data_IF_483988203578
#
_entry.id   IF_483988203578
#
_cell.length_a   1.000
_cell.length_b   1.000
_cell.length_c   1.000
_cell.angle_alpha   90.00
_cell.angle_beta   90.00
_cell.angle_gamma   90.00
#
_symmetry.space_group_name_H-M   'P 1'
#
loop_
_entity.id
_entity.type
_entity.pdbx_description
1 polymer ?
#
# COMPACT_ATOMS: atom_id res chain seq x y z
N UNK A 1 2.47 33.30 -9.08
CA UNK A 1 1.50 33.10 -7.55
C UNK A 1 -0.02 32.66 -7.52
N UNK A 2 -0.86 33.06 -9.16
CA UNK A 2 -1.94 32.48 -9.18
C UNK A 2 -1.93 31.45 -9.82
N UNK A 3 -0.98 31.13 -10.96
CA UNK A 3 -0.76 29.66 -11.75
C UNK A 3 -0.85 28.15 -11.27
N UNK A 4 -0.08 28.97 -9.78
CA UNK A 4 -0.14 27.23 -9.11
C UNK A 4 -1.33 27.24 -8.15
N UNK A 5 -1.72 27.60 -8.06
CA UNK A 5 -3.27 27.75 -7.08
C UNK A 5 -4.65 26.69 -7.42
N UNK A 6 -4.49 27.08 -9.18
CA UNK A 6 -5.23 25.93 -9.10
C UNK A 6 -4.43 24.42 -10.06
N UNK A 7 -3.19 24.26 -9.89
CA UNK A 7 -2.65 22.98 -9.69
C UNK A 7 -2.62 22.26 -8.94
N UNK A 8 -2.80 23.14 -7.52
CA UNK A 8 -3.05 22.89 -5.86
C UNK A 8 -4.37 22.37 -5.58
N UNK A 9 -5.24 23.12 -6.04
CA UNK A 9 -6.39 22.70 -6.15
C UNK A 9 -7.03 21.49 -7.27
N UNK A 10 -6.11 21.09 -7.85
CA UNK A 10 -6.73 20.06 -9.12
C UNK A 10 -5.87 18.45 -8.07
N UNK A 11 -4.95 18.83 -8.25
CA UNK A 11 -3.85 17.89 -7.14
C UNK A 11 -4.74 17.64 -5.80
N UNK A 12 -5.17 18.36 -5.00
CA UNK A 12 -5.99 18.39 -3.88
C UNK A 12 -6.98 17.11 -4.16
N UNK A 13 -7.74 17.41 -4.95
CA UNK A 13 -8.94 17.18 -5.30
C UNK A 13 -8.88 15.65 -5.81
N UNK A 14 -7.81 14.89 -6.50
CA UNK A 14 -6.93 13.66 -7.38
C UNK A 14 -7.17 13.28 -5.73
N UNK A 15 -5.59 13.53 -4.61
CA UNK A 15 -5.55 12.71 -3.70
C UNK A 15 -7.14 12.66 -2.81
N UNK A 16 -7.54 13.46 -2.42
CA UNK A 16 -8.90 13.56 -1.97
C UNK A 16 -9.64 11.98 -2.56
N UNK A 17 -9.89 11.82 -3.58
CA UNK A 17 -10.85 11.15 -4.51
C UNK A 17 -9.95 9.89 -4.09
N UNK A 18 -8.88 9.70 -4.26
CA UNK A 18 -7.65 8.70 -4.38
C UNK A 18 -7.77 8.17 -2.52
N UNK A 19 -7.82 8.73 -1.47
CA UNK A 19 -8.60 8.29 -0.39
C UNK A 19 -9.64 8.21 0.25
N UNK A 20 -10.69 9.14 -0.10
CA UNK A 20 -11.96 8.85 0.41
C UNK A 20 -12.71 8.94 -0.74
N UNK A 21 -13.34 8.20 -1.04
CA UNK A 21 -14.20 7.37 -1.74
C UNK A 21 -15.59 7.52 -1.79
N UNK A 22 -16.01 7.45 0.16
CA UNK A 22 -17.28 7.95 0.07
C UNK A 22 -17.85 9.47 -0.60
N UNK A 23 -16.84 10.08 -0.55
CA UNK A 23 -17.19 11.60 -1.00
C UNK A 23 -17.46 11.83 -2.51
N UNK A 24 -16.77 10.49 -3.38
CA UNK A 24 -17.39 10.75 -5.15
C UNK A 24 -18.44 9.91 -4.79
N UNK A 25 -18.97 8.97 -4.07
CA UNK A 25 -20.03 7.82 -3.96
C UNK A 25 -21.44 8.92 -3.53
N UNK A 26 -21.19 9.80 -2.78
CA UNK A 26 -22.39 10.46 -2.20
C UNK A 26 -22.90 11.89 -3.00
N UNK A 27 -21.79 12.27 -3.23
CA UNK A 27 -21.66 13.03 -4.36
C UNK A 27 -21.76 13.12 -5.90
N UNK A 28 -22.41 12.24 -6.28
CA UNK A 28 -22.76 11.54 -7.48
C UNK A 28 -23.60 12.05 -8.37
N UNK A 29 -23.87 13.45 -8.49
CA UNK A 29 -24.24 14.27 -9.26
C UNK A 29 -23.99 14.23 -11.08
N UNK A 30 -24.41 13.73 -12.07
CA UNK A 30 -24.08 13.58 -13.23
C UNK A 30 -24.04 14.64 -13.94
N UNK A 31 -23.25 15.65 -14.82
CA UNK A 31 -23.49 16.83 -15.65
C UNK A 31 -22.83 16.16 -16.56
N UNK A 32 -23.62 16.38 -17.58
CA UNK A 32 -23.72 14.95 -19.14
C UNK A 32 -22.98 13.99 -19.04
N UNK A 33 -23.24 13.05 -18.07
CA UNK A 33 -23.15 11.61 -17.74
C UNK A 33 -21.50 11.66 -17.07
N UNK A 34 -20.85 12.74 -16.49
CA UNK A 34 -19.51 12.84 -16.32
C UNK A 34 -20.17 13.25 -14.60
N UNK A 35 -19.63 12.79 -13.16
CA UNK A 35 -19.81 13.40 -12.11
C UNK A 35 -18.47 14.49 -11.91
N UNK A 36 -18.73 15.82 -11.27
CA UNK A 36 -17.85 16.66 -11.31
C UNK A 36 -16.75 15.62 -10.16
N UNK A 37 -16.65 15.27 -8.92
CA UNK A 37 -15.84 14.76 -8.44
C UNK A 37 -15.21 13.42 -8.95
N UNK A 38 -15.79 12.71 -10.14
CA UNK A 38 -14.69 11.94 -11.18
C UNK A 38 -13.18 11.73 -11.12
N UNK A 39 -12.37 10.66 -10.93
CA UNK A 39 -11.20 10.25 -10.70
C UNK A 39 -10.94 10.58 -12.02
N UNK A 40 -11.36 10.60 -13.05
CA UNK A 40 -10.64 10.30 -14.52
C UNK A 40 -10.73 11.77 -15.11
N UNK A 41 -12.16 13.01 -14.47
CA UNK A 41 -12.24 14.14 -14.86
C UNK A 41 -10.84 14.83 -14.37
N UNK A 42 -10.60 14.61 -13.29
CA UNK A 42 -9.23 15.54 -12.86
C UNK A 42 -8.34 15.02 -13.19
N UNK A 43 -7.75 13.91 -13.46
CA UNK A 43 -7.18 12.80 -14.12
C UNK A 43 -6.38 13.76 -15.60
N UNK A 44 -7.53 14.11 -16.47
CA UNK A 44 -7.83 14.85 -17.57
C UNK A 44 -7.26 16.40 -17.52
N UNK A 45 -8.08 17.07 -16.73
CA UNK A 45 -7.45 18.43 -16.32
C UNK A 45 -6.03 18.61 -15.44
N UNK A 46 -6.02 17.54 -15.04
CA UNK A 46 -4.11 17.88 -14.79
C UNK A 46 -3.02 17.46 -15.89
N UNK A 47 -3.51 16.50 -16.39
CA UNK A 47 -2.72 16.14 -17.70
C UNK A 47 -3.00 17.92 -18.73
N UNK A 48 -3.78 18.12 -19.13
CA UNK A 48 -4.03 19.15 -19.79
C UNK A 48 -3.57 20.45 -19.20
N UNK A 49 -3.46 20.20 -17.78
CA UNK A 49 -2.64 21.44 -17.24
C UNK A 49 -1.21 21.27 -16.83
N UNK A 50 -0.59 20.08 -16.80
CA UNK A 50 1.19 20.05 -17.36
C UNK A 50 1.15 20.19 -18.57
N UNK A 51 0.84 19.74 -19.39
CA UNK A 51 1.23 19.86 -20.58
C UNK A 51 1.00 21.80 -21.39
N UNK A 52 0.12 22.40 -20.80
CA UNK A 52 0.32 23.38 -20.70
C UNK A 52 1.41 24.44 -20.04
N UNK A 53 1.85 24.22 -19.07
CA UNK A 53 2.67 24.78 -18.17
C UNK A 53 3.96 24.37 -18.13
N UNK A 54 4.28 22.66 -17.94
CA UNK A 54 5.38 22.31 -17.83
C UNK A 54 5.57 20.70 -18.26
N UNK A 55 5.44 20.46 -19.80
CA UNK A 55 5.49 19.50 -20.02
C UNK A 55 6.81 18.62 -20.05
N UNK A 56 7.97 19.15 -19.83
CA UNK A 56 9.16 19.06 -19.06
C UNK A 56 9.35 17.72 -18.07
N UNK A 57 7.90 17.91 -17.32
CA UNK A 57 8.13 16.52 -15.94
C UNK A 57 7.58 15.59 -17.15
N UNK A 58 6.88 15.50 -17.73
CA UNK A 58 6.74 13.99 -18.82
C UNK A 58 8.03 13.64 -19.18
N UNK A 59 9.12 14.16 -19.30
CA UNK A 59 10.26 13.86 -20.04
C UNK A 59 11.28 13.30 -19.03
N UNK A 60 11.18 13.35 -17.99
CA UNK A 60 12.03 12.59 -16.30
C UNK A 60 12.28 11.20 -16.53
N UNK A 61 13.55 10.68 -16.35
CA UNK A 61 13.88 9.54 -16.74
C UNK A 61 12.85 8.37 -15.82
N UNK A 62 11.89 9.14 -14.62
CA UNK A 62 10.67 8.05 -14.06
C UNK A 62 9.71 8.35 -15.15
N UNK A 63 9.30 9.29 -15.26
CA UNK A 63 8.35 9.17 -16.72
C UNK A 63 8.58 8.04 -18.33
N UNK A 64 9.53 7.90 -18.28
CA UNK A 64 10.30 7.06 -19.53
C UNK A 64 10.12 5.88 -19.18
N UNK A 65 10.43 5.31 -17.47
CA UNK A 65 10.34 4.23 -17.35
C UNK A 65 8.80 3.68 -16.98
N UNK A 66 8.11 4.51 -16.67
CA UNK A 66 6.68 4.52 -16.86
C UNK A 66 6.28 4.47 -17.57
N UNK A 67 6.25 5.04 -18.86
CA UNK A 67 5.94 4.48 -19.98
C UNK A 67 6.42 3.12 -20.97
N UNK A 68 7.62 2.88 -20.59
CA UNK A 68 8.18 1.64 -21.20
C UNK A 68 7.10 0.69 -20.22
N UNK A 69 6.80 0.83 -18.90
CA UNK A 69 6.13 0.22 -17.91
C UNK A 69 4.71 -0.34 -18.77
N UNK A 70 3.82 1.13 -19.08
CA UNK A 70 2.32 1.33 -19.84
C UNK A 70 2.27 0.84 -21.32
N UNK A 71 3.57 0.90 -21.54
CA UNK A 71 3.56 0.34 -23.55
C UNK A 71 3.71 -1.44 -23.15
N UNK A 72 4.91 -1.84 -22.20
CA UNK A 72 4.67 -3.59 -21.95
C UNK A 72 3.71 -3.87 -21.52
N UNK A 73 2.90 -3.44 -20.46
CA UNK A 73 1.59 -3.94 -19.94
C UNK A 73 0.67 -3.94 -21.85
N UNK A 74 0.57 -3.20 -22.17
CA UNK A 74 -0.61 -2.72 -22.87
C UNK A 74 -0.06 -3.82 -24.37
N UNK A 75 0.86 -4.28 -24.50
CA UNK A 75 1.33 -4.94 -25.54
C UNK A 75 1.02 -6.72 -25.21
N UNK A 76 0.92 -6.91 -23.55
CA UNK A 76 0.88 -7.65 -22.95
C UNK A 76 -0.57 -8.37 -23.09
N UNK A 77 -1.63 -7.18 -22.48
CA UNK A 77 -2.80 -7.39 -22.81
C UNK A 77 -3.43 -7.63 -24.05
N UNK A 78 -2.72 -6.73 -25.22
CA UNK A 78 -3.20 -7.68 -26.39
C UNK A 78 -2.65 -8.85 -26.78
N UNK A 79 -1.51 -9.11 -26.56
CA UNK A 79 -1.21 -10.28 -26.89
C UNK A 79 -1.86 -11.40 -26.47
N UNK A 80 -2.19 -11.45 -25.11
CA UNK A 80 -2.52 -12.76 -24.37
C UNK A 80 -4.07 -12.36 -24.37
N UNK A 81 -5.02 -11.62 -25.02
CA UNK A 81 -6.22 -11.09 -25.27
C UNK A 81 -7.00 -11.48 -23.61
N UNK A 82 -5.99 -10.99 -22.88
CA UNK A 82 -6.43 -10.07 -21.54
C UNK A 82 -6.94 -8.28 -21.32
N UNK A 83 -7.71 -8.42 -22.63
CA UNK A 83 -8.86 -7.30 -22.89
C UNK A 83 -9.80 -6.71 -21.75
N UNK A 84 -9.45 -7.35 -20.78
CA UNK A 84 -10.11 -7.03 -19.36
C UNK A 84 -9.55 -5.21 -18.83
N UNK A 85 -10.21 -4.46 -19.41
CA UNK A 85 -9.96 -2.92 -18.74
C UNK A 85 -9.78 -2.70 -17.86
N UNK A 86 -9.92 -3.90 -16.56
CA UNK A 86 -9.91 -4.04 -15.27
C UNK A 86 -8.49 -4.10 -14.70
N UNK A 87 -7.26 -4.40 -15.40
CA UNK A 87 -6.37 -4.51 -15.16
C UNK A 87 -5.42 -3.33 -15.06
N UNK A 88 -6.23 -2.59 -16.33
CA UNK A 88 -5.34 -1.03 -16.67
C UNK A 88 -5.74 -0.62 -15.36
N UNK A 89 -7.12 -0.01 -15.01
CA UNK A 89 -7.83 0.13 -13.69
C UNK A 89 -7.22 0.01 -12.22
N UNK A 90 -7.24 -0.98 -11.70
CA UNK A 90 -6.78 -1.41 -10.51
C UNK A 90 -5.67 -1.56 -10.68
N UNK A 91 -4.24 -1.33 -11.27
CA UNK A 91 -2.91 -1.54 -11.52
C UNK A 91 -2.14 -0.16 -12.04
N UNK A 92 -2.24 -0.20 -13.78
CA UNK A 92 -1.90 0.57 -14.31
C UNK A 92 -1.75 2.29 -13.87
N UNK A 93 -3.45 2.44 -14.39
CA UNK A 93 -3.65 3.90 -13.91
C UNK A 93 -3.33 4.72 -11.92
N UNK A 94 -3.48 3.73 -11.24
CA UNK A 94 -3.42 3.86 -10.36
C UNK A 94 -1.53 4.19 -9.96
N UNK A 95 -0.60 3.32 -10.30
CA UNK A 95 0.78 3.91 -10.51
C UNK A 95 0.88 4.96 -11.61
N UNK A 96 0.29 4.93 -12.86
CA UNK A 96 0.90 5.89 -13.80
C UNK A 96 0.31 7.48 -12.91
N UNK A 97 -0.79 7.48 -12.17
CA UNK A 97 -1.40 8.71 -11.29
C UNK A 97 -0.32 8.96 -10.18
N UNK A 98 0.37 8.13 -9.61
CA UNK A 98 1.23 7.99 -8.16
C UNK A 98 2.47 8.58 -9.04
N UNK A 99 2.62 8.30 -9.77
CA UNK A 99 3.94 8.55 -10.16
C UNK A 99 3.90 10.32 -10.76
N UNK A 100 3.21 10.27 -11.57
CA UNK A 100 2.78 11.90 -12.09
C UNK A 100 3.07 12.46 -11.17
N UNK A 101 1.99 12.57 -10.52
CA UNK A 101 1.26 13.08 -9.02
C UNK A 101 3.37 13.60 -8.05
N UNK A 102 3.82 12.53 -8.25
CA UNK A 102 5.09 12.44 -7.29
C UNK A 102 6.01 13.10 -8.14
N UNK A 103 6.00 13.41 -9.67
CA UNK A 103 7.05 14.52 -10.43
C UNK A 103 6.37 15.61 -10.45
N UNK A 104 5.48 15.58 -10.15
CA UNK A 104 4.89 17.12 -10.10
C UNK A 104 5.04 17.87 -8.90
N UNK A 105 4.96 16.76 -7.77
CA UNK A 105 5.00 17.64 -6.13
C UNK A 105 6.42 18.03 -5.66
N UNK A 106 7.50 17.02 -6.03
CA UNK A 106 9.14 16.54 -6.15
C UNK A 106 9.58 17.93 -6.90
N UNK A 107 9.50 17.99 -8.29
CA UNK A 107 10.10 19.06 -8.81
C UNK A 107 9.22 20.02 -9.42
N UNK A 108 8.09 20.28 -9.04
CA UNK A 108 7.54 21.70 -9.34
C UNK A 108 6.82 22.60 -8.23
N UNK A 109 6.52 21.96 -6.97
CA UNK A 109 5.92 22.84 -5.60
C UNK A 109 6.84 23.54 -4.82
N UNK A 110 6.50 24.09 -4.27
CA UNK A 110 7.64 24.92 -3.29
C UNK A 110 7.33 24.19 -1.95
N UNK A 111 8.15 24.31 -1.02
CA UNK A 111 8.03 23.47 0.04
C UNK A 111 7.18 23.50 1.30
N UNK A 112 6.43 24.56 0.84
CA UNK A 112 5.51 25.53 1.95
C UNK A 112 4.13 24.59 1.30
N UNK A 113 3.87 24.59 -0.12
CA UNK A 113 2.55 23.69 -1.12
C UNK A 113 2.18 22.54 -0.75
N UNK A 114 4.22 22.24 -0.96
CA UNK A 114 4.35 20.46 0.00
C UNK A 114 3.85 19.95 1.50
N UNK A 115 4.20 20.63 2.35
CA UNK A 115 3.45 20.73 3.50
C UNK A 115 2.31 20.72 4.06
N UNK A 116 1.57 21.81 2.83
CA UNK A 116 -0.10 22.33 3.06
C UNK A 116 -0.77 20.80 2.58
N UNK A 117 -0.05 20.16 1.09
CA UNK A 117 -0.72 19.38 0.85
C UNK A 117 -0.75 17.85 1.57
N UNK A 118 0.65 17.67 1.88
CA UNK A 118 0.74 16.55 2.98
C UNK A 118 0.12 16.62 4.07
N UNK A 119 -0.06 17.50 4.91
CA UNK A 119 -1.17 17.74 5.90
C UNK A 119 -2.75 17.83 5.82
N UNK A 120 -3.19 18.13 4.94
CA UNK A 120 -4.53 18.01 4.07
C UNK A 120 -4.49 16.57 3.79
N UNK A 121 -3.70 15.78 3.21
CA UNK A 121 -3.57 14.12 2.68
C UNK A 121 -3.60 13.48 4.39
N UNK A 122 -3.16 14.06 5.31
CA UNK A 122 -2.68 13.01 6.88
C UNK A 122 -4.46 13.52 6.66
N UNK A 123 -4.33 14.52 7.32
CA UNK A 123 -6.14 14.76 7.91
C UNK A 123 -7.22 14.01 7.09
N UNK A 124 -7.32 13.80 5.52
CA UNK A 124 -8.16 12.59 4.92
C UNK A 124 -8.12 11.07 5.43
N UNK A 125 -6.53 11.02 5.47
CA UNK A 125 -6.21 9.32 5.82
C UNK A 125 -6.42 9.08 7.49
N UNK A 126 -6.83 10.30 8.16
CA UNK A 126 -7.60 10.64 9.74
C UNK A 126 -8.85 10.35 9.92
N UNK A 127 -9.60 11.14 8.45
CA UNK A 127 -11.10 11.05 8.90
C UNK A 127 -11.58 9.19 7.97
N UNK A 128 -11.41 9.25 6.96
CA UNK A 128 -10.69 7.46 6.39
C UNK A 128 -10.91 7.03 7.92
N UNK A 129 -10.08 6.94 8.33
CA UNK A 129 -9.97 6.28 9.55
C UNK A 129 -10.83 6.25 10.34
N UNK A 130 -11.09 7.16 10.93
CA UNK A 130 -12.39 6.99 11.66
C UNK A 130 -13.76 6.55 10.87
N UNK A 131 -14.19 7.06 10.18
CA UNK A 131 -15.50 6.36 8.91
C UNK A 131 -14.96 5.05 8.84
N UNK A 132 -13.96 4.60 8.75
CA UNK A 132 -13.78 2.75 8.71
C UNK A 132 -13.81 2.15 9.91
N UNK A 133 -13.64 3.02 11.23
CA UNK A 133 -13.61 2.52 12.93
C UNK A 133 -15.29 2.42 12.64
N UNK A 134 -16.10 3.51 13.03
CA UNK A 134 -17.79 3.72 12.72
C UNK A 134 -18.40 2.68 12.16
N UNK A 135 -18.04 2.33 11.10
CA UNK A 135 -18.55 1.79 10.29
C UNK A 135 -18.05 -0.01 10.08
N UNK A 136 -17.35 -0.37 10.75
CA UNK A 136 -16.69 -1.95 10.72
C UNK A 136 -17.38 -2.08 12.13
N UNK A 137 -17.52 -1.16 13.38
CA UNK A 137 -18.07 -1.35 14.52
C UNK A 137 -19.24 -2.02 14.12
N UNK A 138 -19.95 -1.27 13.36
CA UNK A 138 -21.79 -1.91 13.32
C UNK A 138 -21.37 -3.05 12.08
N UNK A 139 -20.34 -3.13 10.53
CA UNK A 139 -20.53 -4.21 10.03
C UNK A 139 -19.12 -4.66 9.59
N UNK A 140 -18.79 -5.97 11.00
CA UNK A 140 -17.04 -6.14 10.75
C UNK A 140 -16.84 -6.73 9.69
N UNK A 141 -18.17 -7.76 9.36
CA UNK A 141 -17.57 -8.38 8.19
C UNK A 141 -17.69 -7.43 6.10
N UNK A 142 -17.99 -6.24 6.41
CA UNK A 142 -18.33 -5.09 5.12
C UNK A 142 -16.88 -5.27 4.35
N UNK A 143 -15.35 -5.26 5.11
CA UNK A 143 -14.86 -5.25 4.16
C UNK A 143 -14.50 -6.35 3.24
N UNK A 144 -14.56 -7.65 3.69
CA UNK A 144 -14.80 -8.60 3.36
C UNK A 144 -15.55 -9.20 2.07
N UNK A 145 -17.23 -8.04 2.14
CA UNK A 145 -18.03 -8.31 1.33
C UNK A 145 -17.95 -7.42 -0.27
N UNK A 146 -17.35 -6.45 0.23
CA UNK A 146 -16.43 -5.01 -0.79
C UNK A 146 -16.03 -5.51 -1.53
N UNK A 147 -14.83 -6.13 -1.24
CA UNK A 147 -13.73 -7.37 -2.12
C UNK A 147 -14.09 -8.43 -2.76
N UNK A 148 -14.59 -9.08 -2.03
CA UNK A 148 -15.27 -10.34 -2.39
C UNK A 148 -16.58 -10.91 -3.30
N UNK A 149 -16.17 -10.24 -4.55
CA UNK A 149 -17.59 -10.45 -5.10
C UNK A 149 -17.83 -11.92 -5.94
N UNK A 150 -17.02 -12.64 -4.71
CA UNK A 150 -17.80 -14.02 -5.22
C UNK A 150 -18.10 -14.89 -3.69
N UNK A 151 -18.46 -13.74 -2.71
CA UNK A 151 -19.34 -14.30 -1.79
C UNK A 151 -20.98 -14.31 -1.80
N UNK A 152 -21.23 -14.04 -2.42
CA UNK A 152 -22.76 -13.92 -2.73
C UNK A 152 -23.35 -12.32 -2.27
N UNK A 153 -22.90 -11.41 -2.20
CA UNK A 153 -23.02 -10.09 -1.63
C UNK A 153 -23.36 -9.53 -2.86
N UNK A 154 -24.63 -8.65 -2.28
CA UNK A 154 -25.34 -8.27 -4.00
C UNK A 154 -24.79 -6.51 -4.04
N UNK A 155 -24.55 -5.84 -5.66
CA UNK A 155 -24.13 -4.82 -5.70
C UNK A 155 -24.49 -3.37 -4.85
N UNK A 156 -25.46 -3.67 -4.08
CA UNK A 156 -26.19 -2.97 -3.90
C UNK A 156 -25.24 -2.20 -2.45
N UNK A 157 -25.26 -3.49 -1.94
CA UNK A 157 -24.95 -3.85 -0.44
C UNK A 157 -22.53 -3.40 -0.31
N UNK A 158 -21.91 -3.89 -1.41
CA UNK A 158 -20.95 -2.88 -1.64
C UNK A 158 -21.41 -1.60 -1.97
N UNK A 159 -22.35 -0.99 -2.31
CA UNK A 159 -22.06 0.40 -3.24
C UNK A 159 -22.77 0.88 -0.99
N UNK A 160 -23.58 0.58 -0.40
CA UNK A 160 -24.20 1.23 0.83
C UNK A 160 -22.82 1.01 1.48
N UNK A 161 -22.09 -0.24 1.72
CA UNK A 161 -20.69 0.23 2.68
C UNK A 161 -19.80 1.03 2.41
N UNK A 162 -19.74 1.17 0.97
CA UNK A 162 -18.91 2.31 0.58
C UNK A 162 -19.64 3.73 1.00
N UNK A 163 -20.53 3.81 0.73
CA UNK A 163 -21.55 4.92 0.79
C UNK A 163 -21.04 5.49 2.48
N UNK A 164 -21.14 4.61 3.46
CA UNK A 164 -21.12 4.99 4.64
C UNK A 164 -19.65 4.81 5.10
N UNK A 165 -18.18 5.22 3.90
CA UNK A 165 -17.38 5.25 4.57
C UNK A 165 -16.31 4.38 4.39
N UNK A 166 -16.36 3.19 4.65
CA UNK A 166 -16.25 2.12 4.82
C UNK A 166 -15.09 1.51 3.27
N UNK A 167 -13.64 1.62 3.30
CA UNK A 167 -12.81 1.38 2.48
C UNK A 167 -12.58 0.07 2.05
N UNK A 168 -12.02 -0.43 0.56
CA UNK A 168 -11.13 -1.54 0.16
C UNK A 168 -9.97 -2.08 0.65
N UNK A 169 -9.62 -3.21 0.41
CA UNK A 169 -8.46 -3.50 0.89
C UNK A 169 -7.17 -2.39 0.36
N UNK A 170 -7.36 -2.19 -0.67
CA UNK A 170 -6.17 -0.88 -0.81
C UNK A 170 -5.93 -0.18 0.18
N UNK A 171 -6.93 0.21 0.74
CA UNK A 171 -6.72 1.72 2.09
C UNK A 171 -6.30 0.79 3.17
N UNK A 172 -7.01 -0.48 3.61
CA UNK A 172 -6.28 -1.09 4.83
C UNK A 172 -4.82 -1.66 5.02
N UNK A 173 -4.16 -2.62 3.33
CA UNK A 173 -3.33 -2.65 3.19
C UNK A 173 -2.25 -1.86 2.55
N UNK A 174 -2.71 -0.57 2.93
CA UNK A 174 -1.69 0.97 2.73
C UNK A 174 -1.05 1.24 3.85
N UNK A 175 -1.93 1.25 5.46
CA UNK A 175 -1.90 1.94 6.17
C UNK A 175 -0.49 1.54 6.82
N UNK A 176 0.01 0.12 6.83
CA UNK A 176 1.07 -0.01 7.93
C UNK A 176 2.57 0.47 7.08
N UNK A 177 2.59 0.55 5.92
CA UNK A 177 4.06 0.84 5.46
C UNK A 177 4.21 2.75 5.56
N UNK A 178 2.83 3.08 5.87
CA UNK A 178 2.53 4.50 6.39
C UNK A 178 3.42 4.72 8.11
N UNK A 179 3.01 3.92 8.80
CA UNK A 179 3.45 4.16 10.14
C UNK A 179 5.15 4.22 10.13
N UNK A 180 6.19 3.73 9.72
CA UNK A 180 7.63 4.30 9.96
C UNK A 180 7.95 5.49 9.98
N UNK A 181 6.95 6.29 8.97
CA UNK A 181 7.26 8.16 8.22
C UNK A 181 6.56 8.37 9.56
N UNK A 182 5.10 8.27 9.78
CA UNK A 182 4.59 8.84 10.67
C UNK A 182 4.98 8.43 12.15
N UNK A 183 5.73 7.71 12.44
CA UNK A 183 6.59 7.81 13.57
C UNK A 183 7.93 8.28 13.59
N UNK A 184 8.69 8.38 12.80
CA UNK A 184 9.88 9.68 12.05
C UNK A 184 8.99 11.46 12.82
N UNK A 185 7.68 11.57 11.79
CA UNK A 185 7.32 12.67 12.05
C UNK A 185 6.64 13.10 13.71
N UNK A 186 5.98 11.94 14.66
CA UNK A 186 6.14 12.44 15.87
C UNK A 186 7.27 12.30 16.64
N UNK A 187 8.03 11.71 16.17
CA UNK A 187 9.38 12.42 16.82
C UNK A 187 10.34 13.05 16.63
N UNK A 188 10.38 13.82 15.35
CA UNK A 188 11.06 15.17 15.11
C UNK A 188 9.84 16.21 15.31
N UNK A 189 8.55 16.28 15.64
CA UNK A 189 7.77 17.27 16.19
C UNK A 189 8.02 17.96 17.63
N UNK A 190 8.47 19.34 17.53
CA UNK A 190 8.30 20.07 18.59
C UNK A 190 7.66 20.20 19.43
N UNK A 191 6.40 20.28 18.87
CA UNK A 191 5.17 20.66 19.74
C UNK A 191 4.34 19.85 20.27
N UNK A 192 3.70 19.44 21.59
CA UNK A 192 3.00 18.63 22.37
C UNK A 192 1.65 18.08 21.33
N UNK A 193 1.29 19.19 20.93
CA UNK A 193 -0.14 19.21 20.10
C UNK A 193 0.63 18.32 18.93
N UNK A 194 1.33 18.85 18.26
CA UNK A 194 1.78 18.03 16.98
C UNK A 194 2.31 16.29 16.97
N UNK A 195 2.82 16.30 18.64
CA UNK A 195 3.05 14.63 18.86
C UNK A 195 1.79 14.15 19.20
N UNK A 196 0.90 14.83 19.76
CA UNK A 196 -0.32 13.95 20.32
C UNK A 196 -1.24 13.86 19.03
N UNK A 197 -1.10 14.65 17.72
CA UNK A 197 -1.78 14.26 16.89
C UNK A 197 -0.94 13.38 16.15
N UNK A 198 0.24 12.81 15.65
CA UNK A 198 0.84 11.79 15.02
C UNK A 198 1.02 10.68 16.02
N UNK A 199 0.44 10.35 17.00
CA UNK A 199 0.55 9.50 18.11
C UNK A 199 -0.67 9.28 17.60
N UNK A 200 -2.08 10.16 18.02
CA UNK A 200 -3.12 9.82 17.71
C UNK A 200 -3.61 9.17 16.13
N UNK A 201 -3.06 9.42 15.29
CA UNK A 201 -3.14 8.86 13.55
C UNK A 201 -2.57 7.92 13.47
N UNK A 202 -1.51 7.13 14.35
CA UNK A 202 -0.97 6.01 15.00
C UNK A 202 -1.82 4.97 15.05
N UNK A 203 -2.29 5.53 16.15
CA UNK A 203 -3.25 4.56 16.89
C UNK A 203 -4.59 4.69 16.00
N UNK A 204 -5.06 5.30 15.43
CA UNK A 204 -6.24 5.50 14.76
C UNK A 204 -6.22 4.22 13.65
N UNK A 205 -4.66 4.22 13.02
CA UNK A 205 -4.64 3.51 11.37
C UNK A 205 -4.37 2.08 12.57
N UNK A 206 -3.86 2.16 13.22
CA UNK A 206 -3.62 0.73 14.14
C UNK A 206 -4.93 0.04 14.42
N UNK A 207 -6.18 0.93 14.63
CA UNK A 207 -7.26 0.47 15.63
C UNK A 207 -8.14 0.17 13.90
N UNK A 208 -7.84 0.92 13.42
CA UNK A 208 -8.48 0.53 11.29
C UNK A 208 -8.54 -0.62 10.81
N UNK A 209 -7.17 -0.60 10.92
CA UNK A 209 -6.13 -2.26 10.92
C UNK A 209 -7.01 -3.25 11.73
N UNK A 210 -6.99 -3.05 12.83
CA UNK A 210 -7.45 -3.90 13.70
C UNK A 210 -9.06 -4.41 13.60
N UNK A 211 -9.93 -3.32 13.05
CA UNK A 211 -11.55 -3.57 12.95
C UNK A 211 -11.76 -4.26 11.74
N UNK A 212 -10.69 -3.97 10.74
CA UNK A 212 -10.99 -4.61 9.51
C UNK A 212 -10.62 -6.51 9.10
N UNK A 213 -10.20 -6.72 10.30
CA UNK A 213 -9.77 -8.10 10.71
C UNK A 213 -8.89 -8.77 9.52
N UNK A 214 -8.15 -7.77 8.93
CA UNK A 214 -7.17 -8.29 8.01
C UNK A 214 -5.80 -8.47 8.98
N UNK A 215 -5.37 -9.84 9.19
CA UNK A 215 -4.09 -9.94 9.92
C UNK A 215 -3.27 -9.61 9.39
N UNK A 216 -2.77 -10.16 7.84
CA UNK A 216 -1.40 -9.70 7.26
C UNK A 216 -1.04 -7.91 7.68
N UNK A 217 -1.38 -6.94 7.24
CA UNK A 217 -1.30 -5.72 7.23
C UNK A 217 -1.18 -5.28 9.26
N UNK A 218 -2.29 -5.71 10.02
CA UNK A 218 -1.99 -5.86 11.33
C UNK A 218 -0.51 -5.99 11.74
N UNK A 219 0.07 -7.48 11.31
CA UNK A 219 0.64 -7.89 11.70
C UNK A 219 2.25 -7.25 11.28
N UNK A 220 2.47 -6.88 9.91
CA UNK A 220 3.51 -6.51 9.45
C UNK A 220 3.63 -5.02 9.78
N UNK A 221 2.66 -4.16 10.11
CA UNK A 221 2.30 -2.54 10.49
C UNK A 221 2.96 -2.81 12.01
N UNK A 222 2.69 -3.71 12.96
CA UNK A 222 3.08 -3.30 14.14
C UNK A 222 4.74 -4.15 14.16
N UNK A 223 5.18 -4.81 13.24
CA UNK A 223 6.62 -5.28 12.62
C UNK A 223 7.31 -4.20 12.83
N UNK A 224 6.66 -3.28 11.48
CA UNK A 224 7.24 -2.03 11.09
C UNK A 224 7.82 -0.76 11.91
N UNK A 225 6.26 -0.71 12.93
CA UNK A 225 6.65 0.24 14.46
C UNK A 225 7.53 -0.37 15.04
N UNK A 226 7.42 -1.12 15.71
CA UNK A 226 8.47 -1.61 16.23
C UNK A 226 9.65 -1.47 16.02
N UNK A 227 10.37 -1.64 15.10
CA UNK A 227 11.63 -1.36 14.39
C UNK A 227 11.49 0.00 13.85
N UNK A 228 10.43 0.44 14.15
CA UNK A 228 10.99 2.39 13.56
C UNK A 228 11.30 2.51 15.04
N UNK A 229 10.59 1.94 16.24
CA UNK A 229 11.12 2.28 17.77
C UNK A 229 12.07 2.27 18.02
N UNK A 230 12.62 1.17 17.84
CA UNK A 230 14.25 0.41 18.58
C UNK A 230 15.14 1.31 17.96
N UNK A 231 15.27 1.87 16.50
CA UNK A 231 16.05 2.28 15.93
C UNK A 231 16.93 3.59 16.52
N UNK A 232 16.63 3.77 18.14
CA UNK A 232 17.16 5.04 18.95
C UNK A 232 18.35 5.70 17.74
N UNK A 233 19.27 5.08 17.62
CA UNK A 233 20.65 5.64 17.44
C UNK A 233 21.04 5.02 16.32
N UNK A 234 22.41 5.90 15.28
CA UNK A 234 23.07 5.29 13.86
C UNK A 234 23.45 3.67 14.17
N UNK A 235 24.12 3.37 14.90
CA UNK A 235 24.91 2.00 14.96
C UNK A 235 23.42 0.73 15.41
N UNK A 236 22.42 1.57 15.87
CA UNK A 236 20.94 0.29 15.98
C UNK A 236 20.74 0.08 14.81
N UNK A 237 20.87 1.20 13.38
CA UNK A 237 20.18 1.33 12.57
C UNK A 237 20.17 -0.10 11.23
N UNK A 238 21.48 -0.46 11.09
CA UNK A 238 21.89 -1.58 10.64
C UNK A 238 21.78 -2.86 11.50
N UNK A 239 21.79 -2.64 12.82
CA UNK A 239 22.20 -3.70 13.74
C UNK A 239 20.65 -4.24 13.73
N UNK A 240 19.68 -3.39 13.70
CA UNK A 240 18.29 -3.13 14.14
C UNK A 240 17.37 -4.09 12.88
N UNK A 241 18.24 -3.66 11.39
CA UNK A 241 17.68 -4.17 9.92
C UNK A 241 17.88 -5.94 10.17
N UNK A 242 19.23 -6.10 10.45
CA UNK A 242 19.74 -6.93 10.39
C UNK A 242 19.13 -8.20 11.30
N UNK A 243 18.85 -7.54 12.84
CA UNK A 243 18.46 -8.37 13.82
C UNK A 243 17.12 -8.71 13.47
N UNK A 244 16.42 -7.74 12.95
CA UNK A 244 15.13 -8.37 12.57
C UNK A 244 15.12 -9.18 11.60
N UNK A 245 15.93 -8.94 10.31
CA UNK A 245 15.61 -10.05 9.08
C UNK A 245 16.26 -10.83 9.66
N UNK A 246 17.41 -11.23 10.64
CA UNK A 246 17.87 -12.48 11.47
C UNK A 246 16.81 -13.19 12.36
N UNK A 247 15.90 -12.49 13.15
CA UNK A 247 14.91 -12.85 13.68
C UNK A 247 13.90 -13.43 12.52
N UNK A 248 12.99 -12.90 12.27
CA UNK A 248 12.49 -13.37 10.80
C UNK A 248 13.00 -14.43 10.08
N UNK A 249 14.08 -14.18 10.18
CA UNK A 249 15.15 -15.73 9.18
C UNK A 249 15.24 -17.35 10.46
N UNK A 250 15.40 -16.87 11.34
CA UNK A 250 15.66 -17.91 12.25
C UNK A 250 14.34 -18.39 13.10
N UNK A 251 13.06 -17.12 12.99
CA UNK A 251 11.62 -17.68 12.96
C UNK A 251 11.43 -18.76 12.03
N UNK A 252 11.74 -18.71 10.90
CA UNK A 252 11.34 -19.29 9.73
C UNK A 252 12.24 -20.56 9.94
N UNK A 253 13.86 -20.43 10.06
CA UNK A 253 14.57 -21.86 9.92
C UNK A 253 14.67 -22.33 11.10
N UNK A 254 14.55 -22.09 12.50
CA UNK A 254 14.64 -22.46 14.22
C UNK A 254 13.19 -22.65 14.59
N UNK A 255 12.10 -23.05 13.69
CA UNK A 255 10.61 -23.20 14.40
C UNK A 255 10.98 -24.43 15.58
N UNK A 256 10.72 -24.18 16.51
CA UNK A 256 10.44 -25.27 17.80
C UNK A 256 8.88 -25.96 17.55
N UNK A 257 8.89 -26.77 17.18
CA UNK A 257 7.97 -27.56 16.82
C UNK A 257 6.82 -28.03 17.92
N UNK A 258 8.09 -28.34 18.97
CA UNK A 258 6.64 -28.87 20.40
C UNK A 258 6.33 -27.65 21.10
N UNK A 259 7.11 -26.41 21.07
CA UNK A 259 6.52 -25.37 21.22
C UNK A 259 5.42 -24.21 20.66
N UNK A 260 5.33 -24.42 19.48
CA UNK A 260 4.52 -24.16 18.26
C UNK A 260 2.93 -24.81 18.48
N UNK A 261 3.45 -26.17 18.65
CA UNK A 261 2.21 -27.14 18.24
C UNK A 261 1.11 -26.77 19.86
N UNK A 262 1.69 -27.08 20.81
CA UNK A 262 1.04 -26.57 22.23
C UNK A 262 0.42 -25.40 22.48
N UNK A 263 1.09 -24.52 21.73
CA UNK A 263 0.39 -22.76 21.44
C UNK A 263 -0.38 -22.70 20.38
N UNK A 264 -0.47 -23.73 19.59
CA UNK A 264 -1.59 -23.69 18.17
C UNK A 264 -2.60 -24.47 19.08
N UNK A 265 -2.49 -25.73 19.85
CA UNK A 265 -3.38 -26.30 20.15
C UNK A 265 -4.33 -25.55 21.68
N UNK A 266 -3.51 -24.77 21.81
CA UNK A 266 -3.84 -24.37 22.89
C UNK A 266 -5.08 -22.82 22.70
N UNK A 267 -4.72 -22.28 21.46
CA UNK A 267 -5.18 -21.08 20.60
C UNK A 267 -6.37 -21.85 19.86
N UNK A 268 -6.19 -22.74 19.62
CA UNK A 268 -7.76 -23.62 18.94
C UNK A 268 -8.43 -23.88 19.75
N UNK A 269 -7.94 -24.18 21.01
CA UNK A 269 -9.11 -24.80 22.16
C UNK A 269 -9.83 -23.53 22.58
N UNK A 270 -9.33 -22.55 22.78
CA UNK A 270 -9.60 -20.93 23.13
C UNK A 270 -10.43 -19.87 21.90
N UNK A 271 -10.37 -20.79 20.64
CA UNK A 271 -11.02 -20.18 19.64
C UNK A 271 -12.44 -19.49 19.70
N UNK A 272 -12.44 -18.41 19.46
CA UNK A 272 -13.95 -17.38 19.62
C UNK A 272 -15.03 -18.01 18.69
N UNK A 273 -14.20 -18.94 17.37
CA UNK A 273 -14.98 -19.67 16.28
C UNK A 273 -14.37 -20.66 15.59
N UNK A 274 -15.22 -22.05 15.11
CA UNK A 274 -14.99 -22.66 14.71
C UNK A 274 -13.98 -22.69 13.11
N UNK A 275 -13.83 -21.27 12.57
CA UNK A 275 -13.20 -20.94 11.19
C UNK A 275 -11.90 -20.72 11.99
N UNK A 276 -11.75 -19.98 13.00
CA UNK A 276 -10.73 -19.35 13.90
C UNK A 276 -10.18 -21.33 13.99
N UNK A 277 -10.98 -22.28 15.04
CA UNK A 277 -10.29 -23.34 15.23
C UNK A 277 -9.90 -23.89 14.11
N UNK A 278 -10.59 -24.26 13.22
CA UNK A 278 -9.91 -24.91 11.85
C UNK A 278 -8.94 -24.44 11.07
N UNK A 279 -8.59 -22.95 11.04
CA UNK A 279 -7.52 -22.54 10.80
C UNK A 279 -6.11 -22.69 11.29
N UNK A 280 -6.52 -22.93 12.70
CA UNK A 280 -5.04 -23.54 13.84
C UNK A 280 -4.88 -24.63 13.69
N UNK A 281 -5.70 -25.66 13.69
CA UNK A 281 -5.72 -26.59 13.44
C UNK A 281 -5.05 -27.19 11.66
N UNK A 282 -4.88 -26.28 10.83
CA UNK A 282 -4.81 -26.85 9.65
C UNK A 282 -3.30 -26.20 9.86
N UNK A 283 -3.01 -25.19 10.35
CA UNK A 283 -1.44 -24.72 10.52
C UNK A 283 -0.88 -26.00 11.29
N UNK A 284 -1.60 -26.52 12.26
CA UNK A 284 -0.67 -27.82 12.91
C UNK A 284 -0.67 -28.92 12.54
N UNK A 285 -1.54 -29.27 11.32
CA UNK A 285 -1.72 -30.53 10.64
C UNK A 285 -0.45 -30.06 9.62
N UNK A 286 0.11 -29.04 9.07
CA UNK A 286 0.42 -28.42 8.05
C UNK A 286 2.06 -28.40 8.39
N UNK A 287 2.71 -28.39 9.58
CA UNK A 287 3.67 -28.28 10.34
C UNK A 287 4.22 -29.87 10.91
N UNK A 288 3.13 -30.84 11.09
CA UNK A 288 3.12 -32.34 11.71
C UNK A 288 3.69 -32.69 10.79
N UNK A 289 2.39 -33.28 9.80
CA UNK A 289 2.18 -33.99 8.21
C UNK A 289 3.20 -33.50 7.28
N UNK A 290 3.99 -32.39 7.29
CA UNK A 290 4.33 -31.86 6.00
C UNK A 290 3.20 -31.23 4.93
N UNK A 291 3.61 -31.01 3.92
CA UNK A 291 2.51 -30.31 2.91
C UNK A 291 2.95 -30.63 1.81
N UNK A 292 2.00 -31.49 1.24
CA UNK A 292 2.21 -31.78 -0.03
C UNK A 292 1.22 -30.88 -1.37
N UNK A 293 1.86 -30.26 -2.02
CA UNK A 293 0.81 -29.30 -2.79
C UNK A 293 0.96 -29.72 -3.81
N UNK A 294 -0.35 -30.33 -4.61
CA UNK A 294 -0.59 -31.49 -5.83
C UNK A 294 -1.18 -30.36 -6.71
N UNK A 295 -0.91 -29.95 -8.39
CA UNK A 295 -1.41 -29.45 -9.44
C UNK A 295 -2.42 -29.11 -9.62
N UNK A 296 -3.29 -30.21 -9.25
CA UNK A 296 -4.83 -30.79 -9.66
C UNK A 296 -5.59 -31.06 -8.92
N UNK A 297 -5.52 -30.77 -7.44
CA UNK A 297 -6.40 -30.84 -6.29
C UNK A 297 -7.75 -29.95 -6.62
N UNK A 298 -9.02 -30.48 -5.99
CA UNK A 298 -10.34 -29.82 -6.09
C UNK A 298 -10.11 -29.22 -4.63
N UNK A 299 -10.52 -27.83 -4.44
CA UNK A 299 -10.64 -26.90 -3.27
C UNK A 299 -11.16 -27.98 -2.20
N UNK A 300 -11.77 -29.47 -2.11
CA UNK A 300 -12.31 -30.50 -1.06
C UNK A 300 -11.13 -30.96 -0.19
N UNK A 301 -10.91 -30.67 1.06
CA UNK A 301 -10.08 -31.21 1.97
C UNK A 301 -8.72 -30.55 1.97
N UNK A 302 -7.94 -29.82 1.35
CA UNK A 302 -6.95 -29.12 1.58
C UNK A 302 -7.10 -28.02 2.96
N UNK A 303 -5.94 -28.17 3.45
CA UNK A 303 -5.76 -27.21 4.72
C UNK A 303 -5.67 -25.26 4.03
N UNK A 304 -6.03 -24.65 4.76
CA UNK A 304 -5.68 -23.12 4.96
C UNK A 304 -4.15 -23.03 3.97
N UNK A 305 -3.11 -23.46 4.85
CA UNK A 305 -1.91 -23.46 4.70
C UNK A 305 -1.57 -24.12 2.94
N UNK A 306 -2.04 -25.18 2.60
CA UNK A 306 -2.04 -25.74 1.38
C UNK A 306 -2.75 -24.83 0.32
N UNK A 307 -3.60 -24.17 0.29
CA UNK A 307 -4.56 -23.67 -0.24
C UNK A 307 -3.48 -22.10 -0.87
N UNK A 308 -2.61 -21.72 0.75
CA UNK A 308 -1.48 -21.03 -0.36
C UNK A 308 -0.34 -21.07 -0.58
N UNK A 309 0.02 -22.33 -0.21
CA UNK A 309 1.61 -22.86 -1.07
C UNK A 309 0.64 -23.07 -2.40
N UNK A 310 0.01 -23.87 -2.90
CA UNK A 310 -0.62 -24.04 -4.02
C UNK A 310 -1.02 -22.81 -4.54
N UNK A 311 -1.02 -21.90 -4.74
CA UNK A 311 -1.11 -20.38 -5.20
C UNK A 311 0.37 -20.15 -5.61
N UNK A 312 1.79 -20.34 -4.61
CA UNK A 312 2.45 -20.19 -5.01
C UNK A 312 3.14 -20.74 -6.29
N UNK A 313 3.07 -22.15 -6.05
CA UNK A 313 3.25 -23.00 -6.90
C UNK A 313 2.90 -22.90 -8.16
N UNK A 314 1.42 -22.77 -8.54
CA UNK A 314 0.59 -22.74 -9.43
C UNK A 314 1.33 -21.28 -10.17
N UNK A 315 2.07 -19.57 -9.42
CA UNK A 315 2.54 -18.81 -9.94
C UNK A 315 3.75 -19.18 -10.49
N UNK A 316 4.56 -20.35 -9.85
CA UNK A 316 5.96 -20.42 -10.13
C UNK A 316 6.20 -21.48 -11.60
N UNK A 317 4.95 -22.23 -11.40
CA UNK A 317 5.14 -23.18 -12.71
C UNK A 317 4.42 -22.28 -13.99
N UNK A 318 3.57 -21.33 -13.69
CA UNK A 318 3.12 -20.51 -14.45
C UNK A 318 4.65 -19.56 -15.71
N UNK A 319 5.68 -18.60 -14.36
CA UNK A 319 6.55 -18.22 -14.53
C UNK A 319 7.40 -19.17 -15.34
N UNK A 320 7.69 -20.64 -15.03
CA UNK A 320 8.91 -21.11 -15.10
C UNK A 320 8.22 -21.81 -17.30
N UNK A 321 6.99 -21.78 -17.52
CA UNK A 321 6.59 -22.38 -18.83
C UNK A 321 6.68 -21.09 -19.53
N UNK A 322 6.84 -19.88 -18.97
CA UNK A 322 7.00 -18.71 -20.57
C UNK A 322 7.70 -17.73 -19.38
N UNK A 323 9.18 -17.49 -18.88
CA UNK A 323 9.74 -16.88 -18.19
C UNK A 323 10.06 -15.18 -18.77
N UNK A 324 9.25 -14.93 -20.06
CA UNK A 324 9.96 -13.75 -20.52
C UNK A 324 8.99 -13.21 -20.68
N UNK A 325 7.23 -13.22 -20.81
CA UNK A 325 5.96 -12.98 -21.13
C UNK A 325 4.99 -13.36 -20.60
N UNK A 326 5.41 -14.02 -19.50
CA UNK A 326 4.37 -14.64 -18.04
C UNK A 326 3.20 -16.10 -19.04
N UNK A 327 2.23 -16.23 -18.32
CA UNK A 327 1.37 -17.68 -18.30
C UNK A 327 -0.31 -16.95 -17.87
N UNK A 328 -0.61 -15.91 -17.86
CA UNK A 328 -1.67 -15.73 -17.22
C UNK A 328 -2.72 -16.23 -17.43
N UNK A 329 -2.80 -17.14 -18.30
CA UNK A 329 -4.25 -18.15 -18.77
C UNK A 329 -3.85 -19.77 -17.89
N UNK A 330 -2.45 -19.63 -17.51
CA UNK A 330 -1.62 -20.97 -16.73
C UNK A 330 -2.08 -21.01 -15.23
N UNK A 331 -2.13 -19.36 -14.88
CA UNK A 331 -2.13 -19.28 -13.40
C UNK A 331 -4.18 -19.00 -12.86
N UNK A 332 -4.21 -19.62 -12.20
CA UNK A 332 -5.34 -19.43 -11.55
C UNK A 332 -5.82 -18.10 -11.12
N UNK A 333 -7.29 -17.62 -10.92
CA UNK A 333 -7.29 -16.24 -10.57
C UNK A 333 -7.51 -16.21 -9.07
N UNK A 334 -7.08 -17.20 -8.36
CA UNK A 334 -7.17 -17.32 -6.57
C UNK A 334 -5.39 -17.02 -6.27
N UNK A 335 -4.74 -17.29 -7.50
CA UNK A 335 -3.25 -16.82 -7.36
C UNK A 335 -3.08 -15.28 -7.03
N UNK A 336 -4.24 -14.20 -7.57
CA UNK A 336 -3.90 -12.77 -7.85
C UNK A 336 -3.75 -12.50 -5.80
N UNK A 337 -4.34 -13.00 -4.95
CA UNK A 337 -3.22 -13.06 -3.98
C UNK A 337 -2.24 -12.73 -3.68
N UNK A 338 -1.36 -12.79 -4.16
CA UNK A 338 0.05 -12.77 -4.17
C UNK A 338 0.69 -11.72 -5.06
N UNK A 339 0.51 -10.25 -4.68
CA UNK A 339 0.22 -9.30 -5.74
C UNK A 339 1.87 -9.54 -6.96
N UNK A 340 3.14 -9.52 -6.17
CA UNK A 340 4.34 -8.97 -6.71
C UNK A 340 4.83 -10.61 -7.31
N UNK A 341 4.49 -12.07 -7.09
CA UNK A 341 4.57 -13.10 -7.38
C UNK A 341 3.63 -12.92 -8.57
N UNK A 342 2.23 -12.70 -8.62
CA UNK A 342 1.17 -12.87 -9.88
C UNK A 342 1.95 -12.06 -10.87
N UNK A 343 2.04 -10.60 -10.37
CA UNK A 343 2.78 -10.23 -11.34
C UNK A 343 4.14 -11.03 -12.72
N UNK A 344 5.11 -11.32 -12.03
CA UNK A 344 5.61 -12.04 -12.33
C UNK A 344 5.34 -13.35 -12.98
N UNK A 345 4.86 -14.18 -12.85
CA UNK A 345 4.15 -15.05 -13.13
C UNK A 345 3.24 -14.75 -14.34
N UNK A 346 2.15 -13.74 -14.23
CA UNK A 346 1.68 -13.34 -15.35
C UNK A 346 2.35 -12.43 -16.51
N UNK A 347 3.09 -12.08 -15.85
CA UNK A 347 3.44 -10.99 -17.21
C UNK A 347 5.42 -11.18 -17.57
N UNK A 348 5.99 -12.26 -16.90
CA UNK A 348 7.16 -13.01 -16.98
C UNK A 348 7.82 -11.24 -17.17
N UNK A 349 9.54 -11.51 -16.96
CA UNK A 349 10.58 -10.73 -16.77
C UNK A 349 10.15 -9.32 -17.75
N UNK A 350 9.63 -9.64 -18.48
CA UNK A 350 8.95 -8.00 -19.33
C UNK A 350 8.11 -7.75 -18.73
N UNK A 351 7.34 -7.99 -18.43
CA UNK A 351 6.29 -6.94 -17.64
C UNK A 351 6.64 -6.41 -16.37
N UNK A 352 7.02 -7.44 -14.99
CA UNK A 352 7.11 -7.43 -13.88
C UNK A 352 9.12 -6.62 -13.80
N UNK A 353 9.69 -6.46 -14.60
CA UNK A 353 10.72 -5.59 -15.16
C UNK A 353 10.55 -4.76 -15.30
N UNK A 354 9.94 -3.92 -16.31
CA UNK A 354 9.79 -2.90 -16.42
C UNK A 354 8.92 -2.21 -15.14
N UNK A 355 7.68 -2.95 -14.53
CA UNK A 355 7.56 -1.96 -13.23
C UNK A 355 8.68 -2.26 -11.97
N UNK A 356 9.66 -2.91 -12.38
CA UNK A 356 11.11 -3.24 -11.35
C UNK A 356 11.82 -1.79 -11.73
N UNK A 357 12.18 -1.83 -12.74
CA UNK A 357 12.94 -0.32 -13.34
C UNK A 357 12.00 1.05 -12.91
N UNK A 358 11.20 1.04 -13.10
CA UNK A 358 10.24 2.40 -13.18
C UNK A 358 10.37 2.57 -10.98
N UNK A 359 10.47 1.35 -10.36
CA UNK A 359 10.25 1.24 -8.78
C UNK A 359 11.48 1.59 -8.43
N UNK A 360 12.69 1.17 -8.62
CA UNK A 360 14.33 1.62 -8.85
C UNK A 360 14.57 2.80 -8.95
N UNK A 361 14.18 3.26 -10.17
CA UNK A 361 14.20 4.57 -10.39
C UNK A 361 13.31 5.65 -9.43
N UNK A 362 12.20 5.55 -8.98
CA UNK A 362 11.98 6.04 -8.15
C UNK A 362 11.82 6.57 -6.84
N UNK A 363 12.16 5.76 -6.08
CA UNK A 363 12.74 5.05 -5.20
C UNK A 363 14.60 5.83 -4.95
N UNK A 364 15.34 5.45 -5.72
CA UNK A 364 16.41 5.84 -5.63
C UNK A 364 16.73 7.19 -5.89
N UNK A 365 16.17 8.11 -6.67
CA UNK A 365 16.11 9.40 -6.88
C UNK A 365 15.54 9.56 -5.32
N UNK A 366 14.38 9.33 -4.65
CA UNK A 366 14.04 9.72 -3.28
C UNK A 366 14.88 9.45 -2.01
N UNK A 367 15.93 8.31 -2.37
CA UNK A 367 16.91 8.24 -1.45
C UNK A 367 18.34 9.01 -1.59
N UNK A 368 18.43 9.22 -2.35
CA UNK A 368 19.13 10.74 -2.92
C UNK A 368 19.29 11.53 -2.23
N UNK A 369 17.72 12.37 -2.54
CA UNK A 369 17.68 13.18 -1.84
C UNK A 369 17.66 13.26 0.19
N UNK A 370 17.57 12.54 0.79
CA UNK A 370 17.23 12.08 1.87
C UNK A 370 17.75 12.35 2.87
N UNK A 371 18.24 12.89 4.39
CA UNK A 371 19.14 12.36 5.27
C UNK A 371 19.30 11.37 5.83
N UNK A 372 20.00 10.95 6.21
CA UNK A 372 20.53 9.49 7.02
C UNK A 372 19.66 8.73 7.53
N UNK A 373 19.31 9.69 8.60
CA UNK A 373 17.70 9.42 9.47
C UNK A 373 16.30 9.42 9.00
N UNK A 374 16.20 10.30 7.94
CA UNK A 374 14.56 10.12 7.56
C UNK A 374 14.95 8.91 6.25
N UNK A 375 16.31 8.46 5.75
CA UNK A 375 16.57 7.39 4.87
C UNK A 375 16.16 5.61 5.29
N UNK A 376 16.37 6.48 6.81
CA UNK A 376 16.08 4.35 7.43
C UNK A 376 14.56 4.17 7.79
N UNK A 377 13.49 5.35 8.01
CA UNK A 377 12.05 5.12 8.31
C UNK A 377 11.55 5.19 6.85
N UNK A 378 12.13 5.66 5.74
CA UNK A 378 11.96 5.48 3.98
C UNK A 378 12.20 4.24 3.81
N UNK A 379 13.13 3.31 4.38
CA UNK A 379 13.39 2.48 3.74
C UNK A 379 12.50 1.09 4.45
N UNK A 380 12.19 1.10 5.95
CA UNK A 380 11.16 0.45 6.67
C UNK A 380 9.86 0.16 5.89
N UNK A 381 9.46 1.79 5.26
CA UNK A 381 8.37 1.37 4.49
C UNK A 381 8.33 1.27 3.11
N UNK A 382 9.07 1.15 2.60
CA UNK A 382 9.68 0.49 1.51
C UNK A 382 9.34 -1.42 1.54
N UNK A 383 10.41 -1.28 2.43
CA UNK A 383 10.31 -2.99 2.69
C UNK A 383 8.79 -3.41 3.04
N UNK A 384 8.34 -3.09 3.87
CA UNK A 384 7.18 -3.01 4.08
C UNK A 384 5.89 -3.13 3.07
N UNK A 385 6.04 -2.17 2.36
CA UNK A 385 5.24 -2.06 0.78
C UNK A 385 5.34 -3.37 0.24
N UNK A 386 7.23 -3.77 -0.06
CA UNK A 386 7.20 -4.82 -0.73
C UNK A 386 6.47 -5.97 -0.49
N UNK A 387 6.84 -6.22 1.26
CA UNK A 387 6.72 -7.52 2.21
C UNK A 387 5.11 -7.78 2.04
N UNK A 388 4.85 -6.71 1.66
CA UNK A 388 2.64 -6.64 1.82
C UNK A 388 2.59 -7.09 0.18
N UNK A 389 3.30 -6.66 -0.08
CA UNK A 389 2.81 -7.17 -1.86
C UNK A 389 3.41 -9.04 -2.32
N UNK A 390 4.05 -9.40 -1.58
CA UNK A 390 4.77 -11.09 -1.31
C UNK A 390 3.82 -11.40 -1.15
N UNK A 391 2.94 -10.79 0.67
CA UNK A 391 2.47 -11.78 0.85
C UNK A 391 0.50 -11.66 0.90
N UNK A 392 0.50 -10.92 0.12
CA UNK A 392 -0.88 -10.04 0.04
C UNK A 392 -1.01 -9.28 -1.25
N UNK A 393 -2.25 -9.48 -1.78
CA UNK A 393 -2.66 -8.23 -2.76
C UNK A 393 -2.96 -6.65 -2.46
N UNK A 394 -2.26 -6.27 -3.18
CA UNK A 394 -2.11 -4.95 -2.95
C UNK A 394 -2.68 -4.44 -4.13
N UNK A 395 -3.92 -3.63 -4.09
CA UNK A 395 -4.37 -2.91 -5.57
C UNK A 395 -5.08 -1.41 -4.93
N UNK A 396 -5.49 -0.80 -5.67
CA UNK A 396 -5.82 0.37 -5.58
C UNK A 396 -5.35 2.01 -5.60
N UNK A 397 -5.93 2.61 -5.77
CA UNK A 397 -5.23 4.20 -5.96
C UNK A 397 -4.69 4.42 -4.25
N UNK A 398 -4.94 3.97 -3.30
CA UNK A 398 -4.59 4.34 -1.80
C UNK A 398 -3.13 3.80 -1.61
N UNK A 399 -3.22 2.45 -2.26
CA UNK A 399 -1.76 1.79 -2.15
C UNK A 399 -0.32 2.71 -2.56
N UNK A 400 -0.57 2.94 -4.00
CA UNK A 400 0.88 4.00 -4.83
C UNK A 400 0.95 5.17 -4.24
N UNK A 401 -0.64 6.13 -3.87
CA UNK A 401 -0.87 7.25 -3.08
C UNK A 401 0.66 7.29 -2.08
N UNK A 402 0.15 6.20 -0.64
CA UNK A 402 1.01 5.98 0.35
C UNK A 402 2.59 6.13 -0.31
N UNK A 403 3.19 5.12 -0.78
CA UNK A 403 4.47 4.94 -1.38
C UNK A 403 5.24 5.96 -2.51
N UNK A 404 4.57 6.32 -3.14
CA UNK A 404 4.59 7.43 -4.06
C UNK A 404 4.86 8.85 -3.07
N UNK A 405 3.82 9.36 -2.52
CA UNK A 405 3.67 10.51 -2.20
C UNK A 405 3.94 10.87 -0.84
N UNK A 406 2.95 10.02 -0.20
CA UNK A 406 2.86 10.51 1.60
C UNK A 406 4.24 9.96 2.41
N UNK A 407 4.85 8.87 1.57
CA UNK A 407 5.97 8.31 2.19
C UNK A 407 7.26 9.02 1.92
N UNK A 408 7.48 9.84 0.70
CA UNK A 408 8.25 10.83 -0.25
C UNK A 408 8.22 12.09 0.42
N UNK A 409 6.73 12.84 0.53
CA UNK A 409 6.63 13.65 0.80
C UNK A 409 6.94 14.20 2.47
N UNK A 410 6.63 13.07 2.93
CA UNK A 410 6.94 13.01 5.04
C UNK A 410 8.01 13.73 5.61
N UNK A 411 9.37 13.50 4.68
CA UNK A 411 10.50 14.64 4.83
C UNK A 411 10.60 16.04 4.89
N UNK A 412 9.84 16.84 4.04
CA UNK A 412 9.43 17.94 4.21
C UNK A 412 8.85 18.83 5.46
N UNK A 413 7.99 17.90 6.12
CA UNK A 413 7.35 18.26 6.85
C UNK A 413 8.25 18.48 8.45
N UNK A 414 9.20 17.31 8.02
CA UNK A 414 10.10 17.65 9.66
C UNK A 414 11.50 18.82 10.25
N UNK A 415 11.50 19.34 9.12
CA UNK A 415 11.81 20.61 8.82
C UNK A 415 11.34 22.06 9.34
N UNK A 416 10.44 22.10 10.42
CA UNK A 416 9.68 22.77 10.89
C UNK A 416 10.57 23.60 12.51
N UNK A 417 11.91 22.70 12.41
CA UNK A 417 12.64 23.78 13.23
C UNK A 417 14.04 24.32 12.14
N UNK A 418 13.70 25.74 12.50
CA UNK A 418 14.91 26.67 12.34
C UNK A 418 16.00 26.08 13.19
N UNK A 419 17.03 26.35 12.75
CA UNK A 419 18.64 25.54 13.67
C UNK A 419 19.01 26.61 14.87
N UNK A 420 18.38 25.83 15.72
CA UNK A 420 19.02 26.77 17.56
C UNK A 420 19.73 27.85 17.10
N UNK A 421 20.70 28.01 16.54
CA UNK A 421 21.90 28.84 16.22
C UNK A 421 20.94 30.52 15.62
N UNK A 422 19.89 29.94 15.61
CA UNK A 422 19.21 31.39 14.25
C UNK A 422 18.11 32.27 15.87
N UNK A 423 18.18 31.34 16.62
CA UNK A 423 17.04 32.14 17.87
C UNK A 423 17.99 32.51 18.81
N UNK A 424 19.21 32.31 18.82
CA UNK A 424 20.52 33.16 19.34
C UNK A 424 20.59 34.42 18.61
N UNK A 425 20.43 35.01 17.44
CA UNK A 425 20.44 36.16 16.81
C UNK A 425 19.41 36.97 16.84
N UNK A 426 18.19 36.58 16.76
CA UNK A 426 16.96 37.43 16.99
C UNK A 426 16.72 37.45 18.72
N UNK A 427 17.45 37.00 19.52
CA UNK A 427 16.93 38.15 20.55
C UNK A 427 18.06 39.14 21.15
N UNK A 428 19.12 39.22 20.47
CA UNK A 428 20.55 40.04 20.99
C UNK A 428 20.13 41.56 19.14
N UNK A 429 19.23 41.66 18.64
CA UNK A 429 18.67 42.45 18.06
C UNK A 429 17.68 43.58 18.09
#
# INVERSE_FOLDING_TARGET
MIKDRILVAIVIVIIQAMISRVMAVNLDIQILGIGPLSLYLWMGLLIIRILMVRSAILTTRTMQYLYLFIIVTLIHSFYLNLLSMWWLERWVLPIALSVLLHEILMYYLSKETLRFILRFTLLFIAFSCVLNIIGLIRFPLAVRAIVGGGGGYAPEEVTYFTRIGISNYGFFSGLPYLLPVIYYLFRKSSGTLNKAMYLGLIMLMILTVYFSTITTPLLLGSIALLVSVYSGTMLRRGVAVIMTSTIVILMILFTPEGVIDRSLSFVGNIAPSEAVQRRVGDIQRALQEGIEVEAETESRGLTTVELRLQRIYWIIDGFLKRPLTGSPHDIPPEAYHLHWLYLLGSTGILGFGSLLLLFVEAFRNNLRMYKDEYRYFYSISLLTFITMGILKVITGWFMYLGIFIIVPLSYHLSREKPPVKDRVREISD
#
